data_IF_443248207831
#
_entry.id   IF_443248207831
#
_cell.length_a   1.000
_cell.length_b   1.000
_cell.length_c   1.000
_cell.angle_alpha   90.00
_cell.angle_beta   90.00
_cell.angle_gamma   90.00
#
_symmetry.space_group_name_H-M   'P 1'
#
loop_
_entity.id
_entity.type
_entity.pdbx_description
1 polymer ?
#
# COMPACT_ATOMS: atom_id res chain seq x y z
N UNK A 1 -13.09 13.81 -23.14
CA UNK A 1 -13.30 13.09 -22.07
C UNK A 1 -13.77 11.79 -22.52
N UNK A 2 -12.98 10.33 -22.65
CA UNK A 2 -13.82 9.18 -23.29
C UNK A 2 -13.90 8.95 -21.48
N UNK A 3 -15.72 8.58 -21.60
CA UNK A 3 -15.79 8.22 -20.39
C UNK A 3 -16.06 6.51 -20.20
N UNK A 4 -14.87 6.03 -20.25
CA UNK A 4 -14.45 4.43 -20.15
C UNK A 4 -14.28 3.88 -18.79
N UNK A 5 -13.80 4.33 -17.60
CA UNK A 5 -13.96 3.73 -16.70
C UNK A 5 -14.71 4.59 -15.20
N UNK A 6 -15.31 4.18 -14.37
CA UNK A 6 -15.98 4.64 -13.26
C UNK A 6 -15.06 4.39 -12.29
N UNK A 7 -13.90 3.52 -11.88
CA UNK A 7 -13.06 2.98 -11.12
C UNK A 7 -11.54 2.28 -11.82
N UNK A 8 -10.78 3.49 -11.29
CA UNK A 8 -9.52 3.06 -11.22
C UNK A 8 -8.35 2.30 -10.65
N UNK A 9 -7.42 1.12 -11.27
CA UNK A 9 -7.06 0.51 -9.96
C UNK A 9 -5.71 0.41 -9.58
N UNK A 10 -4.78 1.17 -8.59
CA UNK A 10 -3.35 0.66 -8.76
C UNK A 10 -2.70 0.96 -7.55
N UNK A 11 -1.32 0.15 -7.47
CA UNK A 11 -0.46 0.35 -6.35
C UNK A 11 0.83 1.13 -6.35
N UNK A 12 1.35 1.66 -5.92
CA UNK A 12 2.57 2.36 -5.25
C UNK A 12 3.70 1.97 -6.09
N UNK A 13 4.06 0.77 -6.34
CA UNK A 13 4.81 0.59 -7.31
C UNK A 13 4.63 1.01 -8.88
N UNK A 14 3.73 0.73 -9.31
CA UNK A 14 3.02 1.51 -10.17
C UNK A 14 2.77 2.68 -10.81
N UNK A 15 1.69 3.42 -9.67
CA UNK A 15 2.64 4.81 -9.81
C UNK A 15 3.26 5.77 -9.48
N UNK A 16 5.08 4.89 -9.10
CA UNK A 16 5.98 5.35 -9.38
C UNK A 16 6.28 6.31 -7.85
N UNK A 17 5.52 5.46 -6.68
CA UNK A 17 5.61 5.94 -5.53
C UNK A 17 4.29 6.78 -4.80
N UNK A 18 4.63 7.37 -3.12
CA UNK A 18 3.34 7.69 -2.93
C UNK A 18 3.10 9.22 -3.49
N UNK A 19 4.00 9.89 -3.33
CA UNK A 19 3.89 11.10 -4.43
C UNK A 19 3.09 11.48 -5.59
N UNK A 20 3.84 10.46 -6.43
CA UNK A 20 2.87 10.18 -7.25
C UNK A 20 1.38 9.11 -7.19
N UNK A 21 1.29 8.58 -6.65
CA UNK A 21 -0.02 7.79 -6.31
C UNK A 21 -1.28 9.06 -5.79
N UNK A 22 -0.60 10.26 -5.02
CA UNK A 22 -1.46 10.98 -4.41
C UNK A 22 -2.16 12.26 -5.53
N UNK A 23 -0.68 12.23 -6.70
CA UNK A 23 -1.58 13.42 -7.81
C UNK A 23 -2.50 12.46 -8.63
N UNK A 24 -2.34 10.83 -8.45
CA UNK A 24 -3.27 10.13 -9.29
C UNK A 24 -4.53 10.19 -9.10
N UNK A 25 -4.82 9.98 -7.59
CA UNK A 25 -6.00 10.25 -6.91
C UNK A 25 -6.44 11.30 -7.22
N UNK A 26 -6.08 12.47 -6.72
CA UNK A 26 -6.36 13.85 -6.85
C UNK A 26 -7.12 14.38 -8.83
N UNK A 27 -6.05 13.76 -9.38
CA UNK A 27 -6.82 13.89 -10.83
C UNK A 27 -7.66 12.54 -11.44
N UNK A 28 -7.89 11.56 -10.46
CA UNK A 28 -8.93 10.60 -10.71
C UNK A 28 -10.64 11.55 -10.04
N UNK A 29 -9.65 11.49 -8.72
CA UNK A 29 -11.35 12.75 -8.16
C UNK A 29 -11.63 13.70 -8.96
N UNK A 30 -10.97 14.40 -9.28
CA UNK A 30 -11.42 15.76 -10.29
C UNK A 30 -12.47 15.32 -11.91
N UNK A 31 -11.92 13.50 -11.97
CA UNK A 31 -12.31 13.12 -13.09
C UNK A 31 -13.84 12.94 -13.25
N UNK A 32 -14.45 12.44 -11.21
CA UNK A 32 -15.10 12.18 -10.64
C UNK A 32 -15.00 10.20 -11.29
N UNK A 33 -13.70 9.91 -11.13
CA UNK A 33 -13.34 8.65 -10.73
C UNK A 33 -12.60 8.17 -9.78
N UNK A 34 -13.77 7.08 -9.57
CA UNK A 34 -13.41 6.14 -7.99
C UNK A 34 -11.66 5.31 -8.22
N UNK A 35 -11.16 5.42 -7.05
CA UNK A 35 -9.94 4.79 -6.80
C UNK A 35 -10.12 3.61 -5.81
N UNK A 36 -9.26 2.48 -6.60
CA UNK A 36 -8.98 1.38 -5.47
C UNK A 36 -7.43 1.03 -5.78
N UNK A 37 -7.13 1.04 -4.15
CA UNK A 37 -5.49 1.01 -3.92
C UNK A 37 -5.16 -0.57 -3.81
N UNK A 38 -4.53 -1.02 -4.64
CA UNK A 38 -3.91 -2.60 -4.31
C UNK A 38 -3.39 -3.13 -5.74
N UNK A 39 -2.93 -4.27 -5.26
CA UNK A 39 -2.24 -5.02 -6.62
C UNK A 39 -0.27 -5.02 -6.29
N UNK A 40 -0.24 -5.19 -4.71
CA UNK A 40 0.71 -4.95 -4.24
C UNK A 40 0.97 -6.53 -3.01
N UNK A 41 1.45 -7.15 -3.62
CA UNK A 41 2.54 -8.33 -3.08
C UNK A 41 3.64 -8.22 -2.28
N UNK A 42 3.61 -7.01 -1.90
CA UNK A 42 4.75 -5.99 -0.94
C UNK A 42 4.59 -6.67 0.30
N UNK A 43 6.04 -6.71 0.85
CA UNK A 43 5.84 -7.21 2.18
C UNK A 43 5.10 -5.98 3.12
N UNK A 44 5.28 -5.98 4.56
CA UNK A 44 4.98 -5.01 5.68
C UNK A 44 4.53 -3.54 4.86
N UNK A 45 6.28 -3.33 5.13
CA UNK A 45 5.92 -1.54 4.52
C UNK A 45 5.60 -1.23 3.39
N UNK A 46 5.54 -1.86 2.53
CA UNK A 46 4.54 -1.66 1.06
C UNK A 46 3.39 -1.34 1.32
N UNK A 47 2.44 -2.54 2.47
CA UNK A 47 1.12 -2.54 2.55
C UNK A 47 0.88 -1.33 3.30
N UNK A 48 1.32 -1.19 4.46
CA UNK A 48 1.41 -0.14 5.11
C UNK A 48 1.60 1.23 4.36
N UNK A 49 2.54 1.49 3.58
CA UNK A 49 2.19 2.90 2.39
C UNK A 49 0.80 2.73 1.53
N UNK A 50 0.69 1.67 1.17
CA UNK A 50 -0.79 1.80 0.69
C UNK A 50 -1.63 1.69 1.33
N UNK A 51 -2.28 1.28 2.49
CA UNK A 51 -2.90 1.57 3.33
C UNK A 51 -3.18 3.27 3.85
N UNK A 52 -1.82 3.82 3.91
CA UNK A 52 -1.19 5.47 4.26
C UNK A 52 -1.99 6.27 3.18
N UNK A 53 -1.97 6.01 1.98
CA UNK A 53 -2.05 6.31 1.06
C UNK A 53 -3.56 6.32 0.36
N UNK A 54 -4.00 5.34 0.52
CA UNK A 54 -5.64 4.72 0.82
C UNK A 54 -6.36 5.61 1.86
N UNK A 55 -5.68 6.06 2.88
CA UNK A 55 -6.52 6.67 3.87
C UNK A 55 -6.67 8.29 4.00
N UNK A 56 -5.76 8.65 2.45
CA UNK A 56 -5.16 10.21 2.76
C UNK A 56 -6.93 10.63 1.50
N UNK A 57 -7.80 9.57 0.96
CA UNK A 57 -9.05 10.35 0.22
C UNK A 57 -10.28 9.58 0.47
N UNK A 58 -11.27 10.52 0.25
CA UNK A 58 -12.49 9.97 0.28
C UNK A 58 -12.94 9.42 -0.81
N UNK A 59 -12.13 9.54 -1.77
CA UNK A 59 -12.08 9.16 -3.31
C UNK A 59 -11.41 7.72 -3.78
N UNK A 60 -10.85 7.46 -2.79
CA UNK A 60 -10.18 5.99 -2.59
C UNK A 60 -11.78 5.20 -1.88
N UNK A 61 -11.91 4.03 -2.32
CA UNK A 61 -12.96 3.02 -1.91
C UNK A 61 -12.51 2.22 -0.80
N UNK A 62 -13.07 1.70 -0.02
CA UNK A 62 -12.74 1.72 1.88
C UNK A 62 -12.07 -0.29 1.31
N UNK A 63 -12.66 -0.71 -0.31
CA UNK A 63 -11.57 -1.83 -0.13
C UNK A 63 -10.38 -2.22 -0.53
N UNK A 64 -9.45 -2.33 0.04
CA UNK A 64 -8.15 -2.23 -0.71
C UNK A 64 -7.70 -3.37 -0.84
N UNK A 65 -7.01 -3.50 -1.95
CA UNK A 65 -6.31 -4.77 -2.48
C UNK A 65 -4.71 -5.13 -2.10
N UNK A 66 -4.55 -5.32 -0.41
CA UNK A 66 -3.40 -4.94 -0.08
C UNK A 66 -2.97 -6.18 0.40
N UNK A 67 -2.66 -7.33 -0.09
CA UNK A 67 -2.98 -9.06 0.06
C UNK A 67 -1.12 -9.53 0.60
N UNK A 68 -0.28 -8.39 0.62
CA UNK A 68 0.76 -8.89 0.50
C UNK A 68 1.27 -9.53 1.90
N UNK A 69 0.89 -9.09 2.76
CA UNK A 69 0.79 -9.90 4.17
C UNK A 69 0.70 -11.47 4.13
N UNK A 70 -0.78 -11.72 3.51
CA UNK A 70 -1.22 -13.44 3.27
C UNK A 70 -0.17 -14.21 2.05
N UNK A 71 0.25 -13.38 1.51
CA UNK A 71 0.96 -14.14 0.59
C UNK A 71 2.54 -14.69 0.97
N UNK A 72 3.04 -13.81 2.25
CA UNK A 72 4.62 -14.38 2.95
C UNK A 72 4.18 -14.72 3.91
N UNK A 73 5.01 -15.98 4.48
CA UNK A 73 5.50 -16.37 5.70
C UNK A 73 6.43 -15.44 6.38
N UNK A 74 7.24 -15.03 6.25
CA UNK A 74 8.03 -14.11 6.89
C UNK A 74 7.89 -12.74 6.54
N UNK A 75 8.66 -11.18 7.55
CA UNK A 75 8.60 -10.22 6.79
C UNK A 75 10.46 -9.71 7.43
N UNK A 76 10.87 -8.33 6.74
CA UNK A 76 11.83 -8.34 7.09
C UNK A 76 11.64 -6.80 8.32
N UNK A 77 10.25 -6.76 8.82
CA UNK A 77 9.91 -5.60 9.71
C UNK A 77 9.49 -6.35 11.21
N UNK A 78 9.64 -5.80 12.19
CA UNK A 78 9.22 -6.28 13.61
C UNK A 78 8.40 -6.38 14.18
N UNK A 79 7.58 -5.46 13.17
CA UNK A 79 5.81 -5.31 13.50
C UNK A 79 5.13 -6.21 12.23
N UNK A 80 4.02 -6.89 12.46
CA UNK A 80 3.15 -7.40 12.07
C UNK A 80 2.21 -6.51 11.60
N UNK A 81 1.37 -6.96 10.37
CA UNK A 81 0.19 -6.25 9.99
C UNK A 81 -0.83 -7.57 10.63
N UNK A 82 -1.40 -7.08 11.56
CA UNK A 82 -2.77 -7.89 11.81
C UNK A 82 -4.44 -7.54 10.95
N UNK A 83 -4.74 -8.71 10.08
CA UNK A 83 -5.78 -8.19 9.44
C UNK A 83 -6.96 -9.33 10.25
N UNK A 84 -6.71 -9.73 10.66
CA UNK A 84 -7.93 -10.88 11.10
C UNK A 84 -9.25 -10.16 10.86
N UNK A 85 -9.00 -8.98 11.70
CA UNK A 85 -10.72 -8.95 11.31
C UNK A 85 -11.26 -8.01 9.86
N UNK A 86 -10.47 -8.08 8.83
CA UNK A 86 -10.21 -7.80 8.45
C UNK A 86 -10.47 -6.15 7.51
N UNK A 87 -10.12 -5.53 9.01
CA UNK A 87 -9.63 -3.87 8.80
C UNK A 87 -8.31 -3.54 9.20
N UNK A 88 -7.69 -2.32 8.82
CA UNK A 88 -6.55 -2.21 9.10
C UNK A 88 -6.17 -1.22 9.69
N UNK A 89 -5.43 -0.86 11.02
CA UNK A 89 -5.62 0.46 11.66
C UNK A 89 -4.63 1.39 11.58
N UNK A 90 -4.46 2.12 10.88
CA UNK A 90 -2.88 3.29 10.39
C UNK A 90 -2.16 3.50 12.14
N UNK A 91 -1.17 3.58 12.40
CA UNK A 91 -0.54 3.80 13.40
C UNK A 91 -0.20 5.20 13.61
N UNK A 92 -0.52 5.44 14.53
CA UNK A 92 0.18 7.20 15.19
C UNK A 92 2.25 7.13 15.06
N UNK A 93 2.60 6.15 14.67
CA UNK A 93 3.89 6.36 14.60
C UNK A 93 4.49 6.99 13.61
N UNK A 94 5.34 8.03 13.85
CA UNK A 94 5.94 8.75 12.60
C UNK A 94 6.62 7.62 11.60
N UNK A 95 6.61 8.50 10.11
CA UNK A 95 6.81 7.69 8.91
C UNK A 95 5.37 6.40 8.72
N UNK A 96 6.20 5.21 8.26
CA UNK A 96 5.21 4.03 8.01
C UNK A 96 4.76 3.44 9.30
N UNK A 97 5.29 3.62 10.21
CA UNK A 97 5.24 3.28 11.42
C UNK A 97 6.10 1.73 12.07
N UNK A 98 6.82 1.14 11.19
CA UNK A 98 7.49 0.43 11.23
C UNK A 98 8.90 0.20 11.35
N UNK A 99 9.55 -0.38 12.33
CA UNK A 99 11.13 -0.58 11.88
C UNK A 99 11.50 -2.02 11.24
N UNK A 100 12.82 -2.06 10.68
CA UNK A 100 13.21 -3.75 10.28
C UNK A 100 13.85 -4.13 11.10
N UNK A 101 14.11 -5.32 11.17
CA UNK A 101 14.64 -6.26 11.57
C UNK A 101 15.88 -6.46 10.63
N UNK A 102 17.08 -6.08 11.16
CA UNK A 102 17.90 -6.06 10.27
C UNK A 102 18.65 -7.29 10.10
N UNK A 103 18.36 -8.42 10.94
CA UNK A 103 18.85 -9.88 10.99
C UNK A 103 18.19 -10.78 10.17
N UNK A 104 16.70 -10.55 9.54
CA UNK A 104 16.14 -10.97 8.34
C UNK A 104 16.35 -9.91 7.67
N UNK A 105 16.22 -9.06 7.65
CA UNK A 105 17.05 -7.76 5.77
C UNK A 105 17.97 -8.66 5.18
N UNK A 106 19.61 -8.91 6.89
CA UNK A 106 20.64 -10.01 6.05
C UNK A 106 20.24 -11.25 5.69
N UNK A 107 19.38 -11.99 6.17
CA UNK A 107 18.67 -13.21 5.88
C UNK A 107 18.56 -13.46 4.32
N UNK A 108 17.86 -12.25 4.07
CA UNK A 108 16.76 -12.13 2.65
C UNK A 108 17.54 -11.77 1.61
N UNK A 109 18.24 -10.55 2.04
CA UNK A 109 19.26 -10.17 0.81
C UNK A 109 19.90 -10.92 0.04
N UNK A 110 19.49 -10.51 -1.42
CA UNK A 110 20.69 -11.32 -2.26
C UNK A 110 21.46 -10.47 -2.67
N UNK A 111 22.50 -11.40 -2.29
CA UNK A 111 23.99 -11.49 -2.66
C UNK A 111 24.38 -10.46 -3.90
N UNK A 112 24.40 -9.28 -4.20
CA UNK A 112 25.06 -8.93 -5.40
C UNK A 112 26.49 -9.61 -5.78
N UNK A 113 26.23 -10.55 -6.88
CA UNK A 113 27.39 -11.37 -8.03
C UNK A 113 27.98 -9.84 -8.28
#
# INVERSE_FOLDING_TARGET
KADCADIVKFGLTQAGGMTAASRMIASAEAANVKVVIGHGFGLNLSTMAEIMIGATSNNVLPGLECVGPLKVTDTVTNEQIDISSGEMTLTEKIGVGMTLDESKLSKYALKTL
#
